data_IF_768985055954
#
_entry.id   IF_768985055954
#
_cell.length_a   1.000
_cell.length_b   1.000
_cell.length_c   1.000
_cell.angle_alpha   90.00
_cell.angle_beta   90.00
_cell.angle_gamma   90.00
#
_symmetry.space_group_name_H-M   'P 1'
#
loop_
_entity.id
_entity.type
_entity.pdbx_description
1 polymer ?
#
# COMPACT_ATOMS: atom_id res chain seq x y z
N UNK A 1 3.65 -13.80 -1.01
CA UNK A 1 3.30 -13.33 0.60
C UNK A 1 2.34 -11.97 0.12
N UNK A 2 1.11 -11.81 0.84
CA UNK A 2 0.44 -10.68 1.12
C UNK A 2 0.88 -9.70 2.08
N UNK A 3 0.61 -8.45 1.52
CA UNK A 3 1.37 -6.79 2.68
C UNK A 3 0.26 -5.92 2.46
N UNK A 4 -0.37 -5.80 3.83
CA UNK A 4 -0.99 -4.41 3.79
C UNK A 4 0.43 -3.21 4.72
N UNK A 5 0.72 -2.48 3.70
CA UNK A 5 1.49 -1.44 3.58
C UNK A 5 0.71 -0.29 3.91
N UNK A 6 0.71 0.37 5.61
CA UNK A 6 0.00 1.23 6.30
C UNK A 6 1.02 2.49 6.24
N UNK A 7 0.58 3.39 5.34
CA UNK A 7 1.29 4.91 5.07
C UNK A 7 1.95 4.69 3.86
N UNK A 8 1.66 5.52 2.72
CA UNK A 8 2.32 5.50 1.47
C UNK A 8 3.13 7.27 1.02
N UNK A 9 3.70 7.31 2.53
CA UNK A 9 4.33 8.61 2.17
C UNK A 9 5.83 8.34 1.87
N UNK A 10 7.06 9.07 1.90
CA UNK A 10 8.16 8.60 1.09
C UNK A 10 9.12 7.15 1.90
N UNK A 11 8.61 7.46 2.71
CA UNK A 11 9.19 5.72 2.84
C UNK A 11 8.77 4.63 2.39
N UNK A 12 7.36 4.54 2.90
CA UNK A 12 6.53 3.63 2.42
C UNK A 12 6.67 3.56 1.07
N UNK A 13 6.54 4.16 -0.24
CA UNK A 13 6.63 4.23 -1.53
C UNK A 13 8.35 3.81 -1.56
N UNK A 14 9.00 3.77 -1.16
CA UNK A 14 10.08 3.41 -1.07
C UNK A 14 10.30 1.61 -1.12
N UNK A 15 9.40 1.63 0.03
CA UNK A 15 8.89 0.50 0.62
C UNK A 15 8.63 -0.50 -0.60
N UNK A 16 7.40 0.08 -1.43
CA UNK A 16 6.79 -0.50 -2.14
C UNK A 16 7.48 -0.87 -3.30
N UNK A 17 8.01 0.19 -3.81
CA UNK A 17 9.01 0.18 -5.24
C UNK A 17 10.02 -1.08 -4.85
N UNK A 18 10.67 -1.23 -3.83
CA UNK A 18 12.02 -2.19 -3.36
C UNK A 18 11.39 -3.70 -3.25
N UNK A 19 9.96 -3.86 -2.69
CA UNK A 19 9.46 -5.06 -3.32
C UNK A 19 8.93 -5.39 -3.94
N UNK A 20 8.39 -4.30 -4.97
CA UNK A 20 8.10 -4.97 -6.34
C UNK A 20 8.64 -6.11 -7.31
N UNK A 21 10.17 -5.86 -6.84
CA UNK A 21 11.24 -7.24 -7.87
C UNK A 21 11.18 -8.14 -6.75
N UNK A 22 10.11 -8.15 -5.99
CA UNK A 22 10.86 -9.79 -4.86
C UNK A 22 9.50 -11.08 -5.41
N UNK A 23 10.08 -11.90 -5.70
CA UNK A 23 9.29 -12.97 -5.97
C UNK A 23 8.68 -13.39 -4.80
N UNK A 24 8.83 -13.07 -3.45
CA UNK A 24 7.86 -13.65 -2.34
C UNK A 24 6.52 -12.71 -2.62
N UNK A 25 6.86 -11.26 -3.04
CA UNK A 25 5.48 -10.31 -3.00
C UNK A 25 4.46 -10.95 -3.63
N UNK A 26 2.93 -11.02 -3.35
CA UNK A 26 2.46 -11.64 -4.46
C UNK A 26 1.26 -10.56 -4.78
N UNK A 27 1.14 -9.54 -3.18
CA UNK A 27 0.22 -8.43 -3.25
C UNK A 27 0.50 -7.63 -2.34
N UNK A 28 0.55 -6.27 -3.06
CA UNK A 28 0.57 -5.30 -1.52
C UNK A 28 -0.48 -4.59 -1.28
N UNK A 29 -1.27 -4.58 -0.44
CA UNK A 29 -2.38 -3.42 -0.11
C UNK A 29 -1.61 -1.94 0.25
N UNK A 30 -1.82 -1.10 -0.88
CA UNK A 30 -1.48 0.38 -0.13
C UNK A 30 -2.37 1.15 0.24
N UNK A 31 -2.10 1.04 1.91
CA UNK A 31 -3.35 1.98 2.28
C UNK A 31 -2.63 3.00 2.92
N UNK A 32 -3.46 4.44 2.96
CA UNK A 32 -3.13 5.63 3.37
C UNK A 32 -4.49 6.35 4.14
N UNK A 33 -4.38 7.58 4.85
CA UNK A 33 -4.86 8.23 5.99
C UNK A 33 -5.57 9.19 3.88
N UNK A 34 -5.09 9.16 3.46
CA UNK A 34 -5.02 10.25 2.55
C UNK A 34 -5.31 8.90 0.73
N UNK A 35 -6.16 8.96 0.68
CA UNK A 35 -6.38 7.92 -0.80
C UNK A 35 -5.83 8.52 -1.92
N UNK A 36 -5.76 9.87 -2.12
CA UNK A 36 -5.17 10.26 -3.68
C UNK A 36 -3.57 10.13 -3.53
N UNK A 37 -2.63 10.21 -2.06
CA UNK A 37 -1.45 9.70 -2.26
C UNK A 37 -1.28 8.16 -2.20
N UNK A 38 -2.34 7.32 -1.92
CA UNK A 38 -1.74 5.90 -2.45
C UNK A 38 -2.17 5.55 -3.86
N UNK A 39 -3.25 6.46 -4.51
CA UNK A 39 -3.14 5.85 -5.98
C UNK A 39 -2.28 7.08 -6.54
N UNK A 40 -1.71 8.23 -6.29
CA UNK A 40 -0.29 8.44 -6.46
C UNK A 40 0.40 7.64 -6.96
N UNK A 41 0.69 6.90 -5.85
CA UNK A 41 2.04 5.93 -5.79
C UNK A 41 1.71 4.57 -6.33
N UNK A 42 0.59 4.04 -6.67
CA UNK A 42 0.13 2.92 -7.16
C UNK A 42 0.36 3.30 -8.84
N UNK A 43 -0.17 4.45 -9.53
CA UNK A 43 0.17 4.77 -10.46
C UNK A 43 1.69 4.86 -11.14
N UNK A 44 3.03 5.32 -9.80
CA UNK A 44 4.03 5.43 -10.16
C UNK A 44 4.87 3.76 -10.62
N UNK A 45 3.91 2.74 -9.45
CA UNK A 45 3.90 1.10 -9.41
C UNK A 45 3.42 0.87 -10.84
N UNK A 46 2.14 1.20 -11.25
CA UNK A 46 2.05 0.57 -12.82
C UNK A 46 1.24 -0.93 -13.08
N UNK A 47 1.02 -1.07 -11.55
CA UNK A 47 0.19 -2.63 -11.34
C UNK A 47 -0.48 -2.24 -10.76
N UNK A 48 -1.92 -2.44 -11.12
CA UNK A 48 -2.74 -1.78 -10.01
C UNK A 48 -3.85 -3.08 -9.43
N UNK A 49 -3.03 -4.52 -10.27
CA UNK A 49 -3.84 -5.49 -9.24
C UNK A 49 -2.56 -5.67 -8.36
N UNK A 50 -1.38 -5.64 -8.23
CA UNK A 50 -0.11 -5.93 -7.40
C UNK A 50 -0.48 -5.22 -6.56
N UNK A 51 -0.82 -3.92 -6.75
CA UNK A 51 -0.71 -2.47 -5.79
C UNK A 51 -2.29 -1.99 -5.83
N UNK A 52 -3.21 -2.52 -5.20
CA UNK A 52 -4.37 -2.33 -4.63
C UNK A 52 -4.44 -1.24 -3.53
N UNK A 53 -5.39 -0.01 -4.01
CA UNK A 53 -5.14 1.44 -2.68
C UNK A 53 -6.49 0.79 -1.89
N UNK A 54 -6.05 1.15 -0.44
CA UNK A 54 -6.86 1.32 0.65
C UNK A 54 -7.00 2.79 1.29
N UNK A 55 -8.58 3.62 2.07
CA UNK A 55 -8.12 4.23 2.95
C UNK A 55 -8.17 3.71 4.16
N UNK A 56 -7.54 4.55 5.35
CA UNK A 56 -7.31 3.95 6.14
C UNK A 56 -7.00 4.66 7.11
N UNK A 57 -7.95 4.80 8.52
CA UNK A 57 -6.89 5.89 9.50
C UNK A 57 -6.69 4.96 10.74
N UNK A 58 -5.47 4.87 10.78
CA UNK A 58 -4.56 3.92 11.39
C UNK A 58 -4.33 4.52 12.67
N UNK A 59 -5.18 5.38 13.20
CA UNK A 59 -5.49 5.88 14.55
C UNK A 59 -6.42 4.90 15.18
N UNK A 60 -7.40 4.28 14.62
CA UNK A 60 -8.08 3.20 15.19
C UNK A 60 -7.88 1.78 14.99
N UNK A 61 -7.73 1.58 15.96
CA UNK A 61 -7.17 -0.41 15.59
C UNK A 61 -8.83 -0.76 14.85
N UNK A 62 -9.82 -0.76 14.86
CA UNK A 62 -10.83 -1.08 14.52
C UNK A 62 -10.75 -1.17 13.01
N UNK A 63 -10.50 -0.30 12.15
CA UNK A 63 -10.16 -0.03 10.81
C UNK A 63 -8.92 -0.73 10.33
N UNK A 64 -8.04 -1.18 10.94
CA UNK A 64 -6.91 -1.90 10.61
C UNK A 64 -6.96 -3.62 10.63
N UNK A 65 -8.29 -3.90 11.63
CA UNK A 65 -8.92 -5.44 11.78
C UNK A 65 -9.70 -5.56 10.71
N UNK A 66 -10.52 -4.53 10.26
CA UNK A 66 -11.37 -4.90 9.17
C UNK A 66 -10.69 -5.30 7.77
N UNK A 67 -9.96 -5.40 7.55
CA UNK A 67 -8.71 -5.54 6.34
C UNK A 67 -8.37 -6.81 6.00
#
# INVERSE_FOLDING_TARGET
MRVLLVGVGGVGEAIAAIAKSRDWMTLMVLADYNLKRAEEVQKKLGDDKLFPVESIDASKQENIEAL
#
